data_IF_149224948686
#
_entry.id   IF_149224948686
#
_cell.length_a   1.000
_cell.length_b   1.000
_cell.length_c   1.000
_cell.angle_alpha   90.00
_cell.angle_beta   90.00
_cell.angle_gamma   90.00
#
_symmetry.space_group_name_H-M   'P 1'
#
loop_
_entity.id
_entity.type
_entity.pdbx_description
1 polymer ?
#
# COMPACT_ATOMS: atom_id res chain seq x y z
N UNK A 1 -2.31 4.08 13.28
CA UNK A 1 -2.69 3.27 12.03
C UNK A 1 -3.66 3.90 10.92
N UNK A 2 -4.80 4.38 11.58
CA UNK A 2 -6.16 4.54 10.20
C UNK A 2 -5.69 5.93 9.35
N UNK A 3 -4.87 7.50 10.18
CA UNK A 3 -4.73 8.27 9.58
C UNK A 3 -3.14 8.26 8.77
N UNK A 4 -2.51 7.53 9.48
CA UNK A 4 -1.04 6.80 8.58
C UNK A 4 -1.54 6.51 7.36
N UNK A 5 -2.40 5.51 7.19
CA UNK A 5 -2.81 4.65 6.46
C UNK A 5 -3.60 5.88 4.80
N UNK A 6 -4.79 6.44 5.75
CA UNK A 6 -5.02 7.43 4.83
C UNK A 6 -4.77 8.37 4.07
N UNK A 7 -3.28 8.45 5.10
CA UNK A 7 -2.29 10.14 4.19
C UNK A 7 -1.78 9.19 3.08
N UNK A 8 -1.22 8.52 3.10
CA UNK A 8 -0.66 7.16 1.94
C UNK A 8 -1.37 6.65 1.04
N UNK A 9 -2.46 6.02 1.05
CA UNK A 9 -3.80 6.06 0.02
C UNK A 9 -3.85 7.23 -0.37
N UNK A 10 -4.40 8.57 0.15
CA UNK A 10 -4.49 9.70 -0.90
C UNK A 10 -3.39 10.07 -1.51
N UNK A 11 -2.07 9.42 -1.01
CA UNK A 11 -1.01 10.03 -1.54
C UNK A 11 -0.49 9.43 -2.79
N UNK A 12 -0.66 8.33 -2.51
CA UNK A 12 0.28 7.26 -3.78
C UNK A 12 -1.26 6.58 -4.58
N UNK A 13 -2.21 6.70 -4.50
CA UNK A 13 -3.31 6.36 -5.27
C UNK A 13 -4.37 7.37 -5.69
N UNK A 14 -4.98 8.48 -4.56
CA UNK A 14 -5.94 9.68 -5.23
C UNK A 14 -4.62 10.68 -5.65
N UNK A 15 -3.28 10.78 -5.53
CA UNK A 15 -2.24 11.81 -6.14
C UNK A 15 -1.97 11.00 -6.83
N UNK A 16 -0.72 10.37 -6.93
CA UNK A 16 0.49 9.70 -7.65
C UNK A 16 -0.32 8.58 -9.09
N UNK A 17 -1.31 7.70 -8.35
CA UNK A 17 -1.49 6.63 -9.23
C UNK A 17 -2.43 7.60 -10.38
N UNK A 18 -3.23 8.40 -9.78
CA UNK A 18 -4.49 8.88 -10.64
C UNK A 18 -3.64 10.06 -11.71
N UNK A 19 -2.37 10.72 -11.38
CA UNK A 19 -2.04 11.79 -12.29
C UNK A 19 -0.83 10.58 -13.28
N UNK A 20 -0.53 9.80 -12.87
CA UNK A 20 0.58 9.12 -13.92
C UNK A 20 -0.74 8.52 -15.09
N UNK A 21 -1.74 8.30 -14.35
CA UNK A 21 -2.78 7.47 -15.30
C UNK A 21 -3.11 8.29 -16.04
N UNK A 22 -3.48 9.52 -15.81
CA UNK A 22 -3.11 10.50 -17.19
C UNK A 22 -2.60 11.00 -18.19
N UNK A 23 -1.41 10.57 -17.74
CA UNK A 23 -0.33 10.96 -19.14
C UNK A 23 0.59 9.69 -19.42
N UNK A 24 0.66 8.16 -18.53
CA UNK A 24 0.96 7.12 -19.13
C UNK A 24 -0.87 6.14 -19.16
N UNK A 25 0.12 4.56 -19.36
CA UNK A 25 -1.23 3.63 -19.41
C UNK A 25 -1.35 3.60 -18.29
N UNK A 26 -2.58 2.68 -17.86
CA UNK A 26 -3.10 2.96 -16.24
C UNK A 26 -2.29 1.99 -15.49
N UNK A 27 -1.79 0.50 -15.85
CA UNK A 27 -1.49 -0.18 -15.01
C UNK A 27 0.34 -0.14 -15.57
N UNK A 28 1.10 0.72 -16.06
CA UNK A 28 1.77 1.09 -15.98
C UNK A 28 2.33 2.16 -14.65
N UNK A 29 0.94 3.17 -14.42
CA UNK A 29 0.90 4.07 -13.26
C UNK A 29 0.89 3.44 -12.37
N UNK A 30 -0.15 2.23 -12.47
CA UNK A 30 -0.27 1.43 -10.99
C UNK A 30 0.85 0.86 -10.54
N UNK A 31 1.80 0.12 -11.44
CA UNK A 31 3.03 -0.60 -10.92
C UNK A 31 4.12 0.37 -10.74
N UNK A 32 4.14 1.58 -11.18
CA UNK A 32 5.30 2.69 -11.29
C UNK A 32 4.46 2.90 -9.08
N UNK A 33 3.81 3.76 -8.87
CA UNK A 33 2.70 3.77 -7.82
C UNK A 33 2.75 2.75 -6.96
N UNK A 34 3.20 1.68 -6.88
CA UNK A 34 3.12 0.48 -5.87
C UNK A 34 4.96 0.27 -5.79
N UNK A 35 5.55 0.09 -6.74
CA UNK A 35 7.17 0.29 -6.13
C UNK A 35 7.58 1.59 -5.97
N UNK A 36 6.86 2.70 -5.76
CA UNK A 36 7.45 3.87 -5.28
C UNK A 36 7.06 3.98 -3.76
N UNK A 37 5.08 3.07 -3.13
CA UNK A 37 5.07 2.81 -2.10
C UNK A 37 6.01 1.80 -1.49
N UNK A 38 6.78 0.70 -1.74
CA UNK A 38 7.27 -0.19 -1.63
C UNK A 38 8.98 0.38 -1.10
N UNK A 39 9.28 1.44 -1.96
CA UNK A 39 10.15 2.21 -1.76
C UNK A 39 10.51 2.74 -0.73
N UNK A 40 9.42 4.01 -0.38
CA UNK A 40 9.45 4.23 0.59
C UNK A 40 9.36 3.47 2.25
N UNK A 41 9.44 2.72 2.32
CA UNK A 41 9.20 1.05 3.43
C UNK A 41 10.51 1.17 3.60
N UNK A 42 11.91 1.20 2.88
CA UNK A 42 13.69 1.27 2.54
C UNK A 42 14.12 0.94 3.88
N UNK A 43 13.52 1.49 5.14
CA UNK A 43 13.79 1.45 6.47
C UNK A 43 13.80 0.45 6.92
N UNK A 44 12.83 -0.47 6.46
CA UNK A 44 12.31 -2.11 6.90
C UNK A 44 13.24 -2.72 6.34
N UNK A 45 13.94 -2.70 5.63
CA UNK A 45 14.87 -3.66 5.05
C UNK A 45 14.28 -4.09 3.64
N UNK A 46 15.10 -4.77 2.57
CA UNK A 46 14.51 -4.59 1.31
C UNK A 46 13.68 -6.17 0.96
N UNK A 47 13.12 -7.19 2.00
CA UNK A 47 12.12 -7.71 1.73
C UNK A 47 10.63 -7.01 2.08
N UNK A 48 11.13 -6.06 2.94
CA UNK A 48 9.77 -4.97 3.27
C UNK A 48 9.39 -4.35 2.13
N UNK A 49 10.28 -3.72 1.50
CA UNK A 49 10.42 -3.03 0.08
C UNK A 49 9.20 -3.74 -0.76
N UNK A 50 9.95 -5.19 -0.92
CA UNK A 50 8.96 -6.01 -1.79
C UNK A 50 8.12 -6.35 -1.33
N UNK A 51 7.67 -6.81 -0.32
CA UNK A 51 6.07 -7.08 0.03
C UNK A 51 5.56 -5.93 -0.22
N UNK A 52 5.79 -4.55 0.45
CA UNK A 52 4.93 -3.52 -0.10
C UNK A 52 5.01 -2.89 -0.70
N UNK A 53 5.43 -3.43 -2.06
CA UNK A 53 4.85 -3.37 -3.37
C UNK A 53 4.22 -4.17 -4.02
N UNK A 54 4.47 -5.07 -3.44
CA UNK A 54 2.94 -6.14 -4.02
C UNK A 54 1.95 -5.95 -3.20
N UNK A 55 1.89 -5.25 -1.79
CA UNK A 55 0.54 -4.59 -1.18
C UNK A 55 0.00 -3.68 -1.80
N UNK A 56 0.77 -2.82 -2.57
CA UNK A 56 0.35 -1.45 -3.39
C UNK A 56 0.54 -1.61 -4.53
N UNK A 57 0.24 -3.03 -5.21
CA UNK A 57 -0.57 -3.61 -6.23
C UNK A 57 -2.05 -4.14 -6.31
N UNK A 58 -2.05 -4.69 -4.88
CA UNK A 58 -3.25 -5.24 -4.32
C UNK A 58 -4.26 -3.50 -3.89
N UNK A 59 -3.66 -3.12 -3.04
CA UNK A 59 -4.32 -1.76 -3.13
C UNK A 59 -4.60 -0.49 -4.40
N UNK A 60 -3.53 -0.89 -4.69
CA UNK A 60 -3.67 0.45 -6.18
C UNK A 60 -5.01 -0.56 -7.18
N UNK A 61 -4.86 -1.88 -7.17
CA UNK A 61 -6.16 -2.59 -8.11
C UNK A 61 -7.66 -2.36 -7.45
N UNK A 62 -7.26 -2.68 -6.16
CA UNK A 62 -8.98 -1.91 -5.47
C UNK A 62 -9.26 -0.79 -5.47
N UNK A 63 -8.65 0.12 -5.53
CA UNK A 63 -8.58 1.63 -5.69
C UNK A 63 -9.35 1.93 -7.74
N UNK A 64 -8.20 1.07 -8.16
CA UNK A 64 -8.58 1.46 -9.88
C UNK A 64 -9.75 0.36 -10.29
N UNK A 65 -10.52 -0.43 -9.76
CA UNK A 65 -11.50 -1.10 -9.75
C UNK A 65 -12.94 -0.21 -9.28
N UNK A 66 -12.44 -0.06 -7.94
CA UNK A 66 -13.64 0.35 -7.15
C UNK A 66 -13.73 1.83 -7.25
N UNK A 67 -12.94 2.58 -7.86
CA UNK A 67 -12.99 3.89 -7.80
C UNK A 67 -13.07 4.66 -6.65
N UNK A 68 -13.17 3.90 -5.34
CA UNK A 68 -13.26 4.47 -4.17
C UNK A 68 -11.63 4.55 -2.91
N UNK A 69 -11.44 5.66 -2.58
CA UNK A 69 -9.94 5.43 -1.71
C UNK A 69 -10.31 4.29 -0.18
N UNK A 70 -11.45 4.74 0.25
CA UNK A 70 -11.84 4.11 1.35
C UNK A 70 -11.91 2.41 1.10
N UNK A 71 -12.29 1.86 0.19
CA UNK A 71 -12.15 0.14 -0.24
C UNK A 71 -9.82 0.11 -0.14
N UNK A 72 -9.38 1.04 -1.18
CA UNK A 72 -8.11 0.96 -0.78
C UNK A 72 -7.57 1.13 0.86
N UNK A 73 -8.28 1.68 1.66
CA UNK A 73 -8.12 1.95 2.99
C UNK A 73 -7.99 1.04 3.62
N UNK A 74 -9.67 0.32 3.26
CA UNK A 74 -9.64 -1.09 3.82
C UNK A 74 -8.96 -2.44 4.11
N UNK A 75 -8.69 -2.47 2.54
CA UNK A 75 -7.22 -3.46 2.31
C UNK A 75 -6.33 -3.27 2.95
N UNK A 76 -5.90 -2.02 3.27
CA UNK A 76 -4.48 -1.30 3.44
C UNK A 76 -4.57 -1.69 4.98
N UNK A 77 -5.26 -1.43 5.97
CA UNK A 77 -5.46 -1.20 7.15
C UNK A 77 -5.93 -3.09 7.41
N UNK A 78 -6.44 -3.56 6.83
CA UNK A 78 -6.61 -5.46 6.70
C UNK A 78 -5.70 -5.98 6.46
N UNK A 79 -4.39 -5.65 5.63
CA UNK A 79 -3.60 -6.15 5.81
C UNK A 79 -1.95 -6.07 7.11
N UNK A 80 -2.51 -4.76 7.22
CA UNK A 80 -1.76 -3.55 8.22
C UNK A 80 -1.51 -4.68 9.75
N UNK A 81 -2.85 -4.95 9.72
CA UNK A 81 -3.47 -5.46 11.33
C UNK A 81 -3.51 -6.92 11.01
N UNK A 82 -3.00 -7.84 9.56
CA UNK A 82 -2.44 -8.93 9.58
C UNK A 82 -1.06 -8.96 10.36
N UNK A 83 -0.41 -8.32 9.77
CA UNK A 83 0.90 -8.31 9.88
C UNK A 83 0.87 -7.73 11.24
N UNK A 84 0.49 -7.07 12.20
CA UNK A 84 0.71 -6.70 13.37
C UNK A 84 0.01 -8.23 14.30
N UNK A 85 -0.69 -8.92 14.03
CA UNK A 85 -1.34 -9.91 14.95
C UNK A 85 -0.12 -10.96 14.61
N UNK A 86 0.16 -11.14 13.45
CA UNK A 86 0.60 -12.60 12.77
C UNK A 86 2.43 -12.30 12.86
N UNK A 87 2.84 -11.46 12.59
CA UNK A 87 4.27 -10.91 12.25
C UNK A 87 4.95 -10.43 13.62
N UNK A 88 4.26 -9.38 13.92
CA UNK A 88 4.67 -8.48 14.99
C UNK A 88 4.65 -8.68 15.91
N UNK A 89 3.15 -9.18 16.80
CA UNK A 89 2.88 -9.42 18.13
C UNK A 89 2.85 -11.04 18.56
N UNK A 90 3.15 -11.64 17.85
CA UNK A 90 3.62 -13.02 18.31
C UNK A 90 5.42 -13.30 19.37
N UNK A 91 6.08 -12.35 18.91
CA UNK A 91 7.29 -11.80 19.32
C UNK A 91 7.37 -11.77 20.91
N UNK A 92 6.18 -10.70 21.40
CA UNK A 92 6.34 -10.70 22.77
C UNK A 92 5.15 -11.46 23.84
N UNK A 93 4.58 -12.61 23.25
CA UNK A 93 4.48 -13.36 24.14
C UNK A 93 4.87 -14.78 24.22
N UNK A 94 6.09 -14.66 24.03
CA UNK A 94 7.14 -15.85 24.10
C UNK A 94 8.54 -15.32 24.77
N UNK A 95 8.27 -14.35 25.56
CA UNK A 95 9.19 -13.78 26.78
C UNK A 95 9.03 -13.96 28.25
#
# INVERSE_FOLDING_TARGET
>A
ILLVVLVEEVYFRGYLQQRLSQILNPNSALLIASIAFGLIHYRSGVLMIVFASLAGIIYGLAYKYSKSLWISVLFHCGLNLIHLIFFTYPFYLKS
#
